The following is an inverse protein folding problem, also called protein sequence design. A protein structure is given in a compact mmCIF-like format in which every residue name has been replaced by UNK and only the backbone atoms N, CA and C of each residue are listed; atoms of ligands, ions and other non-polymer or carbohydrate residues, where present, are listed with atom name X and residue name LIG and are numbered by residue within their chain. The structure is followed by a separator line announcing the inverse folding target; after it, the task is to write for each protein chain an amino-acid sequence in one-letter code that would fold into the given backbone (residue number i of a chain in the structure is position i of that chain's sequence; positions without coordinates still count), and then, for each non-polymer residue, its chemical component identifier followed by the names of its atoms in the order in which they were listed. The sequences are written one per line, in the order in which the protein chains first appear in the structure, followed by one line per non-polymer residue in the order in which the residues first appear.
data_IF_454628376998
#
_entry.id   IF_454628376998
#
_cell.length_a   1.000
_cell.length_b   1.000
_cell.length_c   1.000
_cell.angle_alpha   90.00
_cell.angle_beta   90.00
_cell.angle_gamma   90.00
#
_symmetry.space_group_name_H-M   'P 1'
#
loop_
_entity.id
_entity.type
_entity.pdbx_description
1 polymer ?
#
# COMPACT_ATOMS: atom_id res chain seq x y z
N UNK A 1 -30.84 44.50 -50.97
CA UNK A 1 -30.89 44.13 -49.67
C UNK A 1 -30.89 42.42 -49.58
N UNK A 2 -29.99 41.42 -49.90
CA UNK A 2 -30.39 40.33 -50.12
C UNK A 2 -30.54 39.69 -48.89
N UNK A 3 -32.16 38.88 -48.30
CA UNK A 3 -31.90 38.24 -47.39
C UNK A 3 -30.82 36.71 -47.42
N UNK A 4 -29.87 36.92 -46.29
CA UNK A 4 -29.12 35.35 -45.83
C UNK A 4 -30.11 34.31 -45.15
N UNK A 5 -30.12 32.82 -45.56
CA UNK A 5 -30.86 32.21 -45.02
C UNK A 5 -29.40 31.21 -44.15
N UNK A 6 -29.36 31.31 -42.88
CA UNK A 6 -28.65 30.29 -42.30
C UNK A 6 -29.27 29.07 -42.10
N UNK A 7 -28.72 27.80 -42.45
CA UNK A 7 -28.78 26.89 -42.82
C UNK A 7 -28.05 26.21 -41.11
N UNK A 8 -28.52 25.96 -40.62
CA UNK A 8 -28.02 24.93 -39.21
C UNK A 8 -27.95 23.62 -39.64
N UNK A 9 -26.43 23.33 -40.33
CA UNK A 9 -26.19 21.33 -39.82
C UNK A 9 -26.10 21.33 -38.53
N UNK A 10 -26.96 20.86 -38.17
CA UNK A 10 -26.75 20.20 -37.00
C UNK A 10 -26.55 18.35 -37.21
N UNK A 11 -25.14 18.54 -36.78
CA UNK A 11 -24.27 17.03 -36.70
C UNK A 11 -24.89 16.06 -35.60
N UNK A 12 -25.87 15.31 -35.96
CA UNK A 12 -26.37 14.18 -35.25
C UNK A 12 -24.77 13.08 -34.72
N UNK A 13 -24.55 13.82 -33.65
CA UNK A 13 -23.62 12.95 -32.75
C UNK A 13 -24.77 11.61 -32.32
N UNK A 14 -24.74 10.95 -32.46
CA UNK A 14 -25.19 9.24 -31.86
C UNK A 14 -24.12 9.05 -30.76
N UNK A 15 -24.09 9.42 -30.01
CA UNK A 15 -23.80 8.72 -28.31
C UNK A 15 -24.23 7.55 -28.29
N UNK A 16 -23.78 6.56 -28.30
CA UNK A 16 -23.89 4.77 -27.87
C UNK A 16 -24.00 4.79 -26.42
N UNK A 17 -24.71 5.36 -25.88
CA UNK A 17 -25.37 5.25 -24.64
C UNK A 17 -25.73 3.73 -24.41
N UNK A 18 -24.66 3.20 -24.13
CA UNK A 18 -24.84 1.77 -23.48
C UNK A 18 -25.78 1.95 -22.63
N UNK A 19 -27.04 0.53 -22.61
CA UNK A 19 -27.74 0.89 -21.89
C UNK A 19 -27.41 -0.15 -20.16
N UNK A 20 -28.23 -0.09 -19.41
CA UNK A 20 -27.89 -0.55 -17.98
C UNK A 20 -27.61 -2.37 -18.63
N UNK A 21 -26.72 -2.44 -19.42
CA UNK A 21 -26.27 -3.98 -19.70
C UNK A 21 -25.55 -5.10 -18.50
N UNK A 22 -26.17 -6.42 -18.37
CA UNK A 22 -24.99 -6.85 -17.98
C UNK A 22 -23.79 -6.82 -17.77
N UNK A 23 -23.13 -6.87 -16.69
CA UNK A 23 -21.56 -6.90 -16.35
C UNK A 23 -21.17 -8.01 -16.87
N UNK A 24 -19.85 -7.45 -17.75
CA UNK A 24 -19.15 -8.32 -19.23
C UNK A 24 -18.65 -10.08 -18.12
N UNK A 25 -18.90 -10.69 -18.96
CA UNK A 25 -18.32 -12.25 -18.15
C UNK A 25 -16.94 -11.83 -18.02
N UNK A 26 -16.52 -12.87 -17.10
CA UNK A 26 -14.88 -12.95 -16.51
C UNK A 26 -13.98 -13.18 -18.18
N UNK A 27 -14.87 -13.93 -19.01
CA UNK A 27 -13.97 -14.72 -20.35
C UNK A 27 -14.23 -13.64 -20.87
N UNK A 28 -15.47 -12.65 -21.86
CA UNK A 28 -15.19 -11.50 -22.31
C UNK A 28 -14.09 -10.54 -22.21
N UNK A 29 -14.46 -10.35 -20.76
CA UNK A 29 -13.13 -9.51 -20.05
C UNK A 29 -11.71 -9.75 -20.54
N UNK A 30 -11.71 -10.86 -20.38
CA UNK A 30 -9.87 -11.48 -20.55
C UNK A 30 -10.15 -11.14 -22.06
N UNK A 31 -10.90 -11.74 -22.74
CA UNK A 31 -10.57 -11.79 -24.76
C UNK A 31 -10.54 -10.60 -24.86
N UNK A 32 -10.90 -9.10 -24.37
CA UNK A 32 -11.28 -8.17 -24.66
C UNK A 32 -9.73 -6.96 -24.16
N UNK A 33 -9.75 -7.53 -23.37
CA UNK A 33 -8.33 -6.42 -22.14
C UNK A 33 -7.10 -7.78 -22.12
N UNK A 34 -7.28 -8.98 -22.20
CA UNK A 34 -5.91 -9.71 -21.85
C UNK A 34 -5.16 -9.80 -22.57
N UNK A 35 -6.11 -10.47 -23.42
CA UNK A 35 -5.30 -11.75 -24.55
C UNK A 35 -4.29 -11.45 -25.87
N UNK A 36 -4.64 -9.86 -25.81
CA UNK A 36 -3.67 -9.26 -26.83
C UNK A 36 -2.43 -8.98 -26.33
N UNK A 37 -2.21 -8.85 -25.26
CA UNK A 37 -0.96 -9.01 -24.57
C UNK A 37 -0.37 -10.19 -23.90
N UNK A 38 -1.02 -10.64 -23.23
CA UNK A 38 -1.05 -11.85 -22.19
C UNK A 38 -1.19 -13.20 -23.35
N UNK A 39 -0.63 -13.55 -24.06
CA UNK A 39 -0.97 -14.45 -25.12
C UNK A 39 0.51 -15.97 -25.09
N UNK A 40 0.42 -16.41 -25.68
CA UNK A 40 1.57 -17.56 -26.17
C UNK A 40 3.22 -17.04 -26.56
N UNK A 41 2.80 -15.70 -27.44
CA UNK A 41 3.38 -15.70 -28.79
C UNK A 41 4.25 -13.89 -27.84
N UNK A 42 3.73 -13.95 -26.92
CA UNK A 42 3.76 -12.31 -26.05
C UNK A 42 4.61 -12.71 -24.75
N UNK A 43 3.99 -13.33 -23.81
CA UNK A 43 3.81 -14.03 -22.54
C UNK A 43 4.03 -13.19 -21.32
N UNK A 44 3.49 -11.64 -21.51
CA UNK A 44 4.36 -10.32 -20.95
C UNK A 44 3.82 -11.16 -19.14
N UNK A 45 4.78 -10.56 -18.61
CA UNK A 45 5.21 -10.78 -17.40
C UNK A 45 5.00 -12.26 -16.82
N UNK A 46 5.46 -13.03 -18.07
CA UNK A 46 5.30 -14.75 -17.85
C UNK A 46 4.10 -14.97 -17.27
N UNK A 47 2.88 -14.87 -18.15
CA UNK A 47 1.52 -15.20 -18.02
C UNK A 47 1.03 -15.23 -19.28
N UNK A 48 0.64 -16.13 -20.09
CA UNK A 48 -0.02 -16.89 -20.74
C UNK A 48 -1.57 -16.98 -20.64
N UNK A 49 -1.99 -16.05 -20.43
CA UNK A 49 -4.02 -15.70 -19.98
C UNK A 49 -4.05 -16.62 -20.88
N UNK A 50 -4.22 -17.18 -22.90
CA UNK A 50 -4.84 -17.66 -23.42
C UNK A 50 -4.76 -19.01 -23.59
N UNK A 51 -3.67 -19.98 -22.24
CA UNK A 51 -4.00 -20.86 -21.99
C UNK A 51 -5.07 -21.47 -21.09
N UNK A 52 -5.13 -20.26 -19.92
CA UNK A 52 -5.96 -20.31 -19.40
C UNK A 52 -7.67 -20.34 -19.52
N UNK A 53 -8.23 -21.10 -18.92
CA UNK A 53 -9.61 -21.26 -18.79
C UNK A 53 -10.66 -20.77 -17.89
N UNK A 54 -11.01 -19.18 -18.39
CA UNK A 54 -12.03 -18.40 -17.31
C UNK A 54 -12.77 -19.19 -16.85
N UNK A 55 -13.63 -20.08 -17.02
CA UNK A 55 -14.81 -21.16 -16.87
C UNK A 55 -13.94 -22.04 -15.72
N UNK A 56 -12.76 -22.45 -15.72
CA UNK A 56 -12.24 -23.05 -14.66
C UNK A 56 -11.02 -22.94 -14.30
N UNK A 57 -11.53 -21.52 -13.16
CA UNK A 57 -10.30 -20.99 -12.52
C UNK A 57 -9.96 -21.66 -12.01
N UNK A 58 -10.45 -22.77 -10.78
CA UNK A 58 -9.48 -23.21 -9.94
C UNK A 58 -8.58 -24.33 -10.44
N UNK A 59 -8.54 -24.59 -11.77
CA UNK A 59 -7.92 -25.32 -12.19
C UNK A 59 -6.30 -24.99 -12.68
N UNK A 60 -6.09 -23.72 -12.08
CA UNK A 60 -5.10 -22.77 -12.27
C UNK A 60 -5.30 -21.86 -11.16
N UNK A 61 -5.87 -22.02 -10.00
CA UNK A 61 -5.98 -20.74 -9.29
C UNK A 61 -4.43 -19.75 -8.87
N UNK A 62 -3.45 -20.76 -8.75
CA UNK A 62 -1.61 -19.51 -8.84
C UNK A 62 -1.91 -18.14 -9.39
N UNK A 63 -2.01 -18.63 -11.13
CA UNK A 63 -2.32 -17.49 -11.93
C UNK A 63 -3.37 -17.13 -11.73
N UNK A 64 -4.57 -17.23 -11.77
CA UNK A 64 -5.70 -16.47 -11.30
C UNK A 64 -5.37 -15.17 -10.34
N UNK A 65 -4.76 -15.80 -9.19
CA UNK A 65 -4.54 -15.36 -7.77
C UNK A 65 -3.73 -14.06 -8.47
N UNK A 66 -2.65 -14.07 -8.71
CA UNK A 66 -1.76 -13.02 -9.75
C UNK A 66 -2.67 -12.03 -10.24
N UNK A 67 -3.27 -12.62 -11.40
CA UNK A 67 -4.57 -11.78 -12.26
C UNK A 67 -5.23 -10.73 -11.06
N UNK A 68 -6.30 -11.23 -10.17
CA UNK A 68 -6.75 -10.69 -9.29
C UNK A 68 -5.89 -9.94 -8.30
N UNK A 69 -4.97 -10.01 -8.11
CA UNK A 69 -3.94 -9.37 -7.02
C UNK A 69 -3.49 -7.80 -8.22
N UNK A 70 -3.39 -8.03 -9.40
CA UNK A 70 -2.88 -6.66 -10.68
C UNK A 70 -4.28 -6.11 -10.70
N UNK A 71 -5.46 -7.06 -10.43
CA UNK A 71 -6.76 -6.26 -10.62
C UNK A 71 -7.27 -5.83 -9.46
N UNK A 72 -7.12 -5.89 -8.24
CA UNK A 72 -7.56 -4.95 -7.06
C UNK A 72 -6.60 -4.20 -6.92
N UNK A 73 -5.04 -3.95 -7.39
CA UNK A 73 -4.41 -2.75 -7.65
C UNK A 73 -4.85 -1.81 -8.87
N UNK A 74 -5.83 -2.08 -9.57
CA UNK A 74 -6.13 -1.34 -10.63
C UNK A 74 -5.04 -1.23 -11.52
N UNK A 75 -3.75 -2.20 -11.69
CA UNK A 75 -2.47 -1.85 -12.57
C UNK A 75 -2.43 -2.56 -13.99
N UNK A 76 -3.50 -3.45 -13.96
CA UNK A 76 -4.22 -3.68 -14.96
C UNK A 76 -5.24 -3.31 -15.82
N UNK A 77 -5.36 -3.21 -17.15
CA UNK A 77 -4.80 -3.19 -17.77
C UNK A 77 -3.31 -2.09 -17.88
N UNK A 78 -2.50 -1.96 -18.41
CA UNK A 78 -1.79 -0.74 -17.68
C UNK A 78 -1.96 0.51 -18.70
N UNK A 79 -0.85 1.81 -18.27
CA UNK A 79 -1.52 3.05 -18.59
C UNK A 79 -1.40 3.26 -20.33
N UNK A 80 -2.26 3.75 -20.92
CA UNK A 80 -2.48 4.29 -22.46
C UNK A 80 -3.27 2.34 -23.14
N UNK A 81 -3.42 1.64 -22.28
CA UNK A 81 -4.06 0.83 -22.94
C UNK A 81 -5.61 0.74 -22.65
N UNK A 82 -6.92 0.34 -23.72
CA UNK A 82 -8.07 -0.16 -22.79
C UNK A 82 -8.48 -0.61 -21.77
N UNK A 83 -9.56 0.32 -21.40
CA UNK A 83 -9.45 -0.19 -19.65
C UNK A 83 -10.99 -0.47 -19.67
N UNK A 84 -12.04 -1.39 -19.11
CA UNK A 84 -12.86 -1.34 -18.69
C UNK A 84 -13.67 -0.26 -17.39
N UNK A 85 -14.52 -0.25 -17.80
CA UNK A 85 -15.17 0.97 -16.77
C UNK A 85 -15.15 0.48 -15.16
N UNK A 86 -15.32 1.13 -14.16
CA UNK A 86 -15.32 1.25 -13.04
C UNK A 86 -16.36 -0.16 -12.72
N UNK A 87 -17.75 -0.22 -13.00
CA UNK A 87 -18.48 -1.17 -12.49
C UNK A 87 -18.17 -2.65 -13.08
N UNK A 88 -17.57 -2.92 -14.41
CA UNK A 88 -17.33 -3.92 -15.08
C UNK A 88 -15.85 -4.77 -13.84
N UNK A 89 -15.05 -3.47 -13.85
CA UNK A 89 -13.83 -3.41 -13.20
C UNK A 89 -14.34 -4.73 -11.40
N UNK A 90 -15.02 -3.87 -11.09
CA UNK A 90 -15.34 -4.56 -9.68
C UNK A 90 -16.20 -6.09 -9.96
N UNK A 91 -17.10 -6.03 -10.96
CA UNK A 91 -17.94 -7.02 -11.16
C UNK A 91 -16.89 -8.12 -11.36
N UNK A 92 -15.81 -8.49 -12.52
CA UNK A 92 -14.60 -8.94 -12.65
C UNK A 92 -14.09 -9.51 -11.97
N UNK A 93 -13.43 -8.76 -10.56
CA UNK A 93 -12.57 -8.52 -9.14
C UNK A 93 -13.28 -9.60 -8.19
N UNK A 94 -14.90 -8.83 -8.27
CA UNK A 94 -15.40 -10.00 -7.35
C UNK A 94 -16.05 -11.08 -7.90
N UNK A 95 -16.40 -11.80 -9.23
CA UNK A 95 -16.53 -13.03 -9.83
C UNK A 95 -15.46 -13.73 -9.90
N UNK A 96 -14.17 -13.45 -9.91
CA UNK A 96 -12.77 -13.94 -10.33
C UNK A 96 -12.55 -14.50 -8.86
N UNK A 97 -12.94 -13.80 -7.59
CA UNK A 97 -12.48 -14.07 -6.06
C UNK A 97 -13.28 -14.92 -5.59
N UNK A 98 -14.78 -14.90 -6.13
CA UNK A 98 -16.02 -16.13 -5.83
C UNK A 98 -15.37 -17.09 -6.07
N UNK A 99 -15.17 -17.33 -8.02
CA UNK A 99 -14.88 -18.48 -8.75
C UNK A 99 -13.22 -19.32 -8.26
N UNK A 100 -12.44 -18.39 -7.21
CA UNK A 100 -11.49 -18.44 -6.83
C UNK A 100 -11.51 -19.53 -5.77
N UNK A 101 -12.47 -19.11 -4.78
CA UNK A 101 -13.08 -20.08 -3.35
C UNK A 101 -13.82 -20.65 -3.46
N UNK A 102 -14.48 -21.28 -4.87
CA UNK A 102 -15.69 -22.17 -4.94
C UNK A 102 -14.81 -23.23 -4.84
N UNK A 103 -15.26 -24.10 -4.03
CA UNK A 103 -15.05 -25.89 -3.59
C UNK A 103 -13.88 -25.82 -2.80
N UNK A 104 -13.05 -24.73 -2.77
CA UNK A 104 -12.37 -24.84 -2.05
C UNK A 104 -11.96 -25.08 -0.42
N UNK A 105 -12.03 -26.14 0.23
CA UNK A 105 -12.97 -26.15 1.83
C UNK A 105 -11.74 -25.24 2.62
N UNK A 106 -12.45 -24.14 3.52
CA UNK A 106 -11.25 -23.65 4.00
C UNK A 106 -10.55 -24.97 5.36
N UNK A 107 -9.53 -24.41 6.16
CA UNK A 107 -9.11 -25.55 7.40
C UNK A 107 -9.76 -25.41 8.29
N UNK A 108 -10.13 -26.64 9.20
CA UNK A 108 -10.73 -26.57 10.49
C UNK A 108 -10.70 -25.70 11.18
N UNK A 109 -11.18 -25.03 11.76
CA UNK A 109 -11.35 -23.92 12.79
C UNK A 109 -10.40 -24.80 14.06
N UNK A 110 -9.33 -23.84 14.80
CA UNK A 110 -8.39 -24.30 15.73
C UNK A 110 -9.31 -24.92 17.24
N UNK A 111 -8.76 -25.30 18.05
CA UNK A 111 -8.97 -25.34 19.20
C UNK A 111 -9.04 -24.81 20.52
N UNK A 112 -9.13 -24.36 21.41
CA UNK A 112 -9.20 -23.15 22.03
C UNK A 112 -7.96 -22.76 22.72
N UNK A 113 -7.35 -24.36 22.96
CA UNK A 113 -5.45 -24.34 23.46
C UNK A 113 -4.56 -23.57 22.08
N UNK A 114 -5.06 -24.05 20.92
CA UNK A 114 -4.33 -23.20 19.63
C UNK A 114 -4.47 -22.28 19.49
N UNK A 115 -5.84 -21.58 19.63
CA UNK A 115 -6.30 -20.38 19.69
C UNK A 115 -5.39 -19.56 20.48
N UNK A 116 -5.13 -19.62 21.83
CA UNK A 116 -4.39 -18.42 23.02
C UNK A 116 -2.86 -18.99 22.09
N UNK A 117 -2.30 -19.95 21.82
CA UNK A 117 -0.79 -20.35 21.49
C UNK A 117 -0.45 -19.47 20.10
N UNK A 118 -1.17 -19.82 19.41
CA UNK A 118 -1.27 -18.34 18.08
C UNK A 118 -1.40 -16.99 18.33
N UNK A 119 -2.52 -16.49 19.40
CA UNK A 119 -2.92 -15.31 19.74
C UNK A 119 -1.71 -14.56 20.48
N UNK A 120 -0.84 -15.38 21.55
CA UNK A 120 0.12 -14.70 22.15
C UNK A 120 1.65 -14.97 21.21
N UNK A 121 1.29 -16.20 20.23
CA UNK A 121 2.63 -15.77 19.19
C UNK A 121 2.45 -14.76 18.39
N UNK A 122 1.67 -14.62 17.69
CA UNK A 122 1.67 -13.50 17.02
C UNK A 122 1.15 -11.99 18.16
N UNK A 123 0.79 -11.63 18.72
CA UNK A 123 1.21 -10.57 19.73
C UNK A 123 2.40 -10.33 20.60
N UNK A 124 2.57 -11.21 20.99
CA UNK A 124 3.84 -11.38 22.08
C UNK A 124 5.18 -11.58 21.43
N UNK A 125 5.06 -12.58 20.48
CA UNK A 125 6.15 -13.27 19.99
C UNK A 125 6.64 -14.17 21.29
N UNK A 126 5.49 -14.85 21.90
CA UNK A 126 5.89 -15.19 23.11
C UNK A 126 5.08 -16.42 24.07
N UNK A 127 4.93 -17.24 25.15
CA UNK A 127 3.88 -17.78 25.78
C UNK A 127 2.47 -17.22 26.13
N UNK A 128 1.33 -17.80 26.04
CA UNK A 128 -0.33 -17.67 26.24
C UNK A 128 0.18 -17.08 28.33
N UNK A 129 -0.34 -16.18 28.17
CA UNK A 129 -0.34 -15.59 30.08
C UNK A 129 -1.46 -16.55 30.23
N UNK A 130 -1.16 -16.50 31.79
CA UNK A 130 -2.51 -17.25 32.67
C UNK A 130 -3.92 -17.35 32.77
N UNK A 131 -4.26 -15.72 31.92
CA UNK A 131 -5.65 -15.68 31.94
C UNK A 131 -6.19 -15.88 30.64
N UNK A 132 -5.09 -16.37 29.71
CA UNK A 132 -5.22 -16.40 28.19
C UNK A 132 -5.65 -18.24 28.31
N UNK A 133 -4.61 -18.43 28.90
CA UNK A 133 -4.39 -20.34 29.39
C UNK A 133 -5.95 -20.95 29.51
N UNK A 134 -6.37 -20.02 30.82
CA UNK A 134 -7.84 -20.54 31.53
C UNK A 134 -8.83 -20.39 30.82
N UNK A 135 -8.92 -18.57 30.10
CA UNK A 135 -9.89 -18.82 28.72
C UNK A 135 -9.77 -20.18 27.73
N UNK A 136 -8.97 -20.28 27.70
CA UNK A 136 -8.78 -21.55 26.77
C UNK A 136 -9.69 -23.03 27.19
N UNK A 137 -8.83 -23.17 28.35
CA UNK A 137 -8.83 -24.42 29.50
C UNK A 137 -11.00 -24.10 29.98
N UNK A 138 -11.25 -23.35 29.76
CA UNK A 138 -13.03 -22.97 29.86
C UNK A 138 -13.24 -23.43 28.65
N UNK A 139 -12.92 -23.17 27.52
CA UNK A 139 -13.23 -23.76 26.11
C UNK A 139 -14.16 -22.77 25.94
N UNK A 140 -14.04 -21.07 26.33
CA UNK A 140 -14.65 -19.98 26.07
C UNK A 140 -13.71 -19.09 24.73
N UNK A 141 -12.78 -19.35 24.10
CA UNK A 141 -12.12 -18.43 23.15
C UNK A 141 -12.81 -18.71 22.07
N UNK A 142 -13.67 -19.61 21.30
CA UNK A 142 -14.66 -19.52 20.68
C UNK A 142 -15.51 -18.74 20.52
N UNK A 143 -16.01 -18.32 21.59
CA UNK A 143 -16.51 -16.85 21.56
C UNK A 143 -16.17 -16.00 20.84
N UNK A 144 -17.08 -15.26 20.05
CA UNK A 144 -16.41 -14.11 19.25
C UNK A 144 -16.05 -13.04 20.20
N UNK A 145 -16.97 -12.79 21.70
CA UNK A 145 -17.13 -11.78 22.23
C UNK A 145 -15.78 -11.73 23.68
N UNK A 146 -15.64 -13.17 24.19
CA UNK A 146 -14.45 -13.58 24.67
C UNK A 146 -13.12 -13.07 23.96
N UNK A 147 -12.61 -13.66 22.82
CA UNK A 147 -11.60 -13.27 22.49
C UNK A 147 -11.16 -12.43 21.60
N UNK A 148 -12.29 -11.40 21.22
CA UNK A 148 -12.37 -9.72 21.23
C UNK A 148 -12.09 -9.16 22.06
N UNK A 149 -12.24 -9.38 23.27
CA UNK A 149 -12.05 -8.79 24.96
C UNK A 149 -10.65 -9.26 24.63
N UNK A 150 -10.01 -10.79 25.15
CA UNK A 150 -8.47 -11.25 25.10
C UNK A 150 -7.66 -10.15 24.14
N UNK A 151 -8.00 -10.23 22.79
CA UNK A 151 -7.00 -9.13 21.90
C UNK A 151 -6.75 -7.98 22.29
N UNK A 152 -7.80 -7.30 22.52
CA UNK A 152 -7.84 -5.80 22.88
C UNK A 152 -6.82 -6.04 24.47
N UNK A 153 -7.08 -6.64 24.93
CA UNK A 153 -6.28 -6.59 26.58
C UNK A 153 -5.19 -6.69 25.99
N UNK A 154 -4.46 -7.47 25.50
CA UNK A 154 -3.32 -8.13 24.93
C UNK A 154 -2.60 -6.88 23.59
N UNK A 155 -3.31 -6.13 23.45
CA UNK A 155 -3.13 -5.04 22.22
C UNK A 155 -2.62 -3.99 23.24
N UNK A 156 -3.25 -3.65 24.75
CA UNK A 156 -3.41 -3.11 25.33
C UNK A 156 -1.80 -3.22 26.62
N UNK A 157 -1.52 -4.12 26.28
CA UNK A 157 -0.04 -4.44 26.83
C UNK A 157 1.25 -4.22 26.98
N UNK A 158 2.03 -3.80 27.27
CA UNK A 158 3.38 -3.17 26.88
C UNK A 158 4.07 -4.73 26.22
N UNK A 159 4.30 -5.80 25.83
CA UNK A 159 4.60 -6.80 24.93
C UNK A 159 4.21 -6.81 23.89
N UNK A 160 2.70 -5.86 23.78
CA UNK A 160 2.26 -6.13 22.11
C UNK A 160 3.21 -5.33 21.65
N UNK A 161 4.08 -4.27 21.68
CA UNK A 161 5.21 -4.03 20.97
C UNK A 161 6.02 -4.73 20.18
N UNK A 162 6.27 -6.10 21.21
CA UNK A 162 6.66 -7.41 19.59
C UNK A 162 5.86 -7.75 18.70
N UNK A 163 5.09 -7.20 18.23
CA UNK A 163 4.30 -7.18 17.03
C UNK A 163 4.79 -5.94 16.38
N UNK A 164 4.76 -5.22 17.05
CA UNK A 164 5.09 -3.69 16.31
C UNK A 164 6.95 -4.00 15.34
N UNK A 165 7.39 -4.33 16.52
CA UNK A 165 8.97 -4.72 16.24
C UNK A 165 9.17 -6.01 15.07
N UNK A 166 8.54 -6.75 15.63
CA UNK A 166 8.47 -7.91 14.71
C UNK A 166 7.81 -8.38 13.43
N UNK A 167 7.02 -7.35 13.61
CA UNK A 167 6.37 -7.66 12.10
C UNK A 167 5.64 -6.15 11.18
N UNK A 168 5.75 -5.27 12.15
CA UNK A 168 5.90 -3.68 11.18
C UNK A 168 7.21 -3.49 10.92
N UNK A 169 7.79 -3.50 11.79
CA UNK A 169 9.51 -3.26 11.38
C UNK A 169 9.80 -3.77 10.08
N UNK A 170 10.15 -4.86 10.15
CA UNK A 170 10.37 -5.43 9.18
C UNK A 170 9.58 -5.51 7.65
N UNK A 171 8.13 -5.80 7.88
CA UNK A 171 6.98 -5.50 6.74
C UNK A 171 7.38 -4.00 6.50
N UNK A 172 7.62 -2.70 6.88
CA UNK A 172 7.56 -1.47 6.35
C UNK A 172 8.81 -1.23 6.51
N UNK A 173 10.04 -1.70 6.47
CA UNK A 173 11.21 -1.39 6.24
C UNK A 173 11.87 -0.80 6.88
N UNK A 174 11.43 -0.10 8.08
CA UNK A 174 11.66 1.03 9.17
C UNK A 174 13.36 0.14 9.53
N UNK A 175 14.09 -0.94 9.52
CA UNK A 175 15.16 -1.21 9.67
C UNK A 175 16.29 -0.92 8.92
N UNK A 176 15.62 -0.47 7.62
CA UNK A 176 16.61 -0.14 6.47
C UNK A 176 17.21 1.70 6.66
N UNK A 177 16.70 2.05 7.72
CA UNK A 177 16.89 3.65 8.16
C UNK A 177 18.06 3.49 8.77
N UNK A 178 18.59 2.48 9.62
CA UNK A 178 19.98 2.22 10.07
C UNK A 178 21.01 2.53 9.23
N UNK A 179 20.77 1.86 7.91
CA UNK A 179 21.97 2.02 6.92
C UNK A 179 21.68 3.41 6.33
N UNK A 180 21.12 3.90 6.41
CA UNK A 180 20.84 5.54 5.58
C UNK A 180 22.25 6.33 6.22
N UNK A 181 22.72 6.71 5.36
CA UNK A 181 23.99 8.11 5.68
C UNK A 181 24.08 9.06 5.13
N UNK A 182 22.82 10.47 5.49
CA UNK A 182 23.37 11.38 4.41
C UNK A 182 23.89 11.80 4.59
N UNK A 183 24.35 12.75 3.86
CA UNK A 183 25.46 13.79 3.71
C UNK A 183 25.91 15.27 4.63
N UNK A 184 26.71 14.94 5.29
CA UNK A 184 26.87 15.85 6.00
C UNK A 184 27.23 17.40 5.76
N UNK A 185 27.63 17.45 4.79
CA UNK A 185 26.98 19.06 4.02
C UNK A 185 26.46 19.48 3.17
N UNK A 186 25.40 18.57 3.15
CA UNK A 186 24.10 18.74 2.50
C UNK A 186 23.02 19.05 4.06
N UNK A 187 23.00 18.25 4.72
CA UNK A 187 22.27 17.70 5.79
C UNK A 187 22.57 17.75 7.13
N UNK A 188 23.55 18.77 7.77
CA UNK A 188 24.35 18.75 8.86
C UNK A 188 23.42 18.42 10.08
N UNK A 189 22.19 18.75 10.13
CA UNK A 189 21.09 18.60 11.22
C UNK A 189 20.64 17.14 11.41
N UNK A 190 21.37 16.15 10.43
CA UNK A 190 21.08 14.89 10.54
C UNK A 190 21.83 13.88 11.66
N UNK A 191 21.37 13.49 12.66
CA UNK A 191 22.39 12.81 13.39
C UNK A 191 21.77 11.31 14.25
N UNK A 192 22.13 10.82 15.08
CA UNK A 192 21.95 9.95 15.24
C UNK A 192 20.64 9.78 16.24
N UNK A 193 20.52 10.71 17.33
CA UNK A 193 19.23 11.01 17.74
C UNK A 193 17.77 11.60 16.96
N UNK A 194 18.11 11.86 15.84
CA UNK A 194 17.13 12.44 14.94
C UNK A 194 16.76 10.96 14.40
N UNK A 195 17.72 10.24 13.87
CA UNK A 195 17.03 8.96 13.25
C UNK A 195 16.32 8.18 14.03
N UNK A 196 17.03 8.17 15.15
CA UNK A 196 16.01 7.10 16.08
C UNK A 196 14.88 7.42 16.33
N UNK A 197 14.43 9.24 16.57
CA UNK A 197 13.46 9.69 16.57
C UNK A 197 12.11 9.67 15.47
N UNK A 198 12.62 9.86 14.33
CA UNK A 198 11.73 8.81 13.51
C UNK A 198 11.42 7.90 13.37
N UNK A 199 12.38 6.61 13.91
CA UNK A 199 12.01 5.55 14.03
C UNK A 199 10.81 5.63 15.25
N UNK A 200 11.07 5.98 16.52
CA UNK A 200 10.32 5.84 17.61
C UNK A 200 8.94 6.53 16.82
N UNK A 201 8.82 7.41 16.19
CA UNK A 201 7.52 8.20 15.46
C UNK A 201 6.50 7.09 14.93
N UNK A 202 7.13 6.34 14.10
CA UNK A 202 6.43 5.46 13.10
C UNK A 202 6.14 4.52 14.58
N UNK A 203 6.95 3.87 15.29
CA UNK A 203 6.67 2.75 15.90
C UNK A 203 5.31 3.62 16.74
N UNK A 204 5.41 4.07 17.29
CA UNK A 204 4.43 4.91 18.52
C UNK A 204 2.81 4.99 18.14
N UNK A 205 3.46 5.49 16.53
CA UNK A 205 2.24 5.25 15.86
C UNK A 205 1.40 4.53 15.52
N UNK A 206 1.99 3.00 15.14
CA UNK A 206 1.49 1.50 14.50
C UNK A 206 1.33 1.40 16.70
N UNK A 207 1.92 1.67 17.22
CA UNK A 207 1.46 0.95 18.54
C UNK A 207 0.11 1.73 19.25
N UNK A 208 -0.39 2.98 18.52
CA UNK A 208 -1.70 3.43 19.53
C UNK A 208 -2.42 3.14 18.21
N UNK A 209 -2.20 2.60 16.76
CA UNK A 209 -3.21 2.11 15.77
C UNK A 209 -3.54 0.86 16.48
N UNK A 210 -2.78 0.09 17.01
CA UNK A 210 -3.03 -1.09 17.32
C UNK A 210 -3.97 -1.07 19.18
N UNK A 211 -3.23 -0.82 19.29
CA UNK A 211 -4.23 -0.33 21.19
C UNK A 211 -5.18 0.87 20.76
N UNK A 212 -5.82 1.44 20.19
CA UNK A 212 -7.07 2.10 19.76
C UNK A 212 -8.18 1.22 18.93
N UNK A 213 -7.64 -0.42 18.71
CA UNK A 213 -8.32 -0.96 17.70
C UNK A 213 -8.81 -0.13 16.54
N UNK A 214 -8.38 0.79 15.73
CA UNK A 214 -8.79 1.48 14.80
C UNK A 214 -8.85 0.66 13.29
N UNK A 215 -9.31 1.21 12.35
CA UNK A 215 -9.30 0.42 11.03
C UNK A 215 -7.45 0.27 10.37
N UNK A 216 -7.10 -0.23 9.57
CA UNK A 216 -5.49 -0.37 9.45
C UNK A 216 -5.40 0.81 8.14
N UNK A 217 -6.87 1.19 7.35
CA UNK A 217 -6.61 2.42 6.29
C UNK A 217 -6.13 3.55 7.20
N UNK A 218 -6.43 3.35 8.58
CA UNK A 218 -5.88 4.99 9.25
C UNK A 218 -4.18 5.16 9.34
N UNK A 219 -3.96 4.02 8.85
CA UNK A 219 -2.19 3.69 8.94
C UNK A 219 -1.76 4.94 7.67
N UNK A 220 -2.57 5.34 6.99
CA UNK A 220 -2.57 6.14 5.71
C UNK A 220 -3.07 7.50 5.92
N UNK A 221 -4.07 7.68 6.75
CA UNK A 221 -4.88 8.78 6.70
C UNK A 221 -4.79 9.51 7.93
N UNK A 222 -4.28 8.83 9.26
CA UNK A 222 -4.67 9.53 10.36
C UNK A 222 -3.88 11.16 10.42
N UNK A 223 -4.75 11.91 10.78
CA UNK A 223 -4.36 13.19 10.70
C UNK A 223 -3.60 13.40 12.40
N UNK A 224 -2.35 12.05 12.84
CA UNK A 224 -1.69 12.83 14.07
C UNK A 224 -1.01 11.92 13.34
N UNK A 225 0.15 12.50 14.62
CA UNK A 225 1.67 11.81 14.76
C UNK A 225 2.13 11.47 16.32
N UNK A 226 3.10 11.01 16.48
CA UNK A 226 4.30 11.26 17.92
C UNK A 226 5.66 11.90 17.64
N UNK A 227 5.73 13.09 18.29
CA UNK A 227 6.93 13.70 18.21
C UNK A 227 7.58 14.04 19.77
N UNK A 228 8.70 14.12 19.58
CA UNK A 228 9.14 15.04 20.76
C UNK A 228 9.92 16.02 20.40
N UNK A 229 10.63 17.29 20.87
CA UNK A 229 11.15 18.56 20.36
C UNK A 229 11.99 17.89 19.11
N UNK A 230 12.93 16.96 18.82
CA UNK A 230 13.76 16.57 18.20
C UNK A 230 13.41 16.56 16.70
N UNK A 231 12.35 16.06 16.74
CA UNK A 231 11.08 15.45 15.66
C UNK A 231 10.33 16.73 15.21
N UNK A 232 9.86 17.37 16.31
CA UNK A 232 9.40 18.61 16.38
C UNK A 232 9.91 19.66 15.48
N UNK A 233 10.86 19.87 15.97
CA UNK A 233 11.85 20.88 15.48
C UNK A 233 11.57 20.71 13.75
N UNK A 234 12.70 19.04 13.61
CA UNK A 234 12.58 18.82 12.23
C UNK A 234 11.36 18.92 10.89
N UNK A 235 10.21 18.74 12.09
CA UNK A 235 8.99 19.12 11.33
C UNK A 235 8.18 20.65 11.27
N UNK A 236 8.96 21.47 12.01
CA UNK A 236 8.14 22.35 11.85
C UNK A 236 7.15 22.82 12.85
N UNK A 237 6.74 21.77 13.57
CA UNK A 237 5.92 21.73 14.73
C UNK A 237 5.86 22.43 16.14
N UNK A 238 5.13 23.95 16.48
CA UNK A 238 5.48 24.33 17.47
C UNK A 238 5.65 24.27 19.18
N UNK A 239 6.02 24.77 19.71
CA UNK A 239 5.29 24.51 21.37
C UNK A 239 5.58 23.13 21.68
N UNK A 240 6.59 22.25 21.15
CA UNK A 240 7.51 20.62 21.90
C UNK A 240 8.25 20.82 22.08
N UNK A 241 8.64 20.39 23.44
CA UNK A 241 9.94 20.66 24.07
C UNK A 241 10.09 19.36 25.02
N UNK A 242 11.27 18.97 25.30
CA UNK A 242 11.93 17.80 26.19
C UNK A 242 11.85 16.67 25.15
N UNK A 243 12.59 14.99 25.65
CA UNK A 243 13.07 14.22 25.30
C UNK A 243 11.60 13.29 25.29
N UNK A 244 10.47 13.57 25.77
CA UNK A 244 9.29 12.66 25.47
C UNK A 244 8.19 12.58 24.40
N UNK A 245 8.25 11.76 24.05
CA UNK A 245 7.22 11.84 22.62
C UNK A 245 5.71 11.99 22.67
N UNK A 246 4.94 13.00 22.25
CA UNK A 246 3.49 13.48 22.20
C UNK A 246 2.30 13.21 20.92
N UNK A 247 1.70 12.94 21.58
CA UNK A 247 0.67 12.89 20.28
C UNK A 247 0.55 14.08 19.85
N UNK A 248 -0.01 14.60 18.84
CA UNK A 248 0.12 16.23 18.11
C UNK A 248 -0.55 15.79 16.87
N UNK A 249 -1.42 16.82 16.56
CA UNK A 249 -1.99 16.65 15.00
C UNK A 249 -1.09 16.70 13.65
N UNK A 250 -1.12 16.12 13.06
CA UNK A 250 -0.11 16.38 11.89
C UNK A 250 -0.38 17.87 11.59
N UNK A 251 1.07 18.36 11.01
CA UNK A 251 0.81 19.90 10.72
C UNK A 251 0.23 20.43 9.64
N UNK A 252 -0.38 19.26 8.64
CA UNK A 252 -1.12 19.54 7.17
C UNK A 252 -1.90 18.59 6.74
N UNK A 253 -2.73 18.53 6.19
CA UNK A 253 -3.08 16.76 4.96
C UNK A 253 -2.21 16.29 4.66
N UNK A 254 -0.96 16.62 4.63
CA UNK A 254 -0.04 16.65 3.12
C UNK A 254 1.14 15.30 4.12
N UNK A 255 1.20 15.41 5.41
CA UNK A 255 1.79 14.57 6.40
C UNK A 255 0.84 13.67 6.94
N UNK A 256 -0.42 13.31 6.53
CA UNK A 256 -1.12 12.37 7.23
C UNK A 256 -0.57 10.93 7.25
N UNK A 257 -0.81 10.34 8.00
CA UNK A 257 -0.38 8.82 8.53
C UNK A 257 0.99 8.34 7.72
N UNK A 258 1.57 7.12 7.06
CA UNK A 258 2.62 6.60 7.10
C UNK A 258 3.46 7.66 5.87
N UNK A 259 3.09 8.08 4.62
CA UNK A 259 3.14 8.78 3.41
C UNK A 259 3.70 10.25 4.29
N UNK A 260 3.21 10.83 5.10
CA UNK A 260 3.94 11.78 5.70
C UNK A 260 5.41 11.75 6.77
N UNK A 261 5.49 10.70 7.16
CA UNK A 261 6.02 10.05 8.44
C UNK A 261 7.58 10.02 7.20
N UNK A 262 8.86 10.83 8.34
CA UNK A 262 10.28 11.16 7.90
C UNK A 262 10.86 9.58 7.64
N UNK A 263 10.31 9.13 8.96
CA UNK A 263 11.30 7.53 8.39
C UNK A 263 11.23 6.43 7.30
N UNK A 264 9.97 6.58 6.49
CA UNK A 264 9.89 6.55 5.06
C UNK A 264 10.59 7.00 4.11
N UNK A 265 10.48 8.22 4.23
CA UNK A 265 10.53 9.54 3.56
C UNK A 265 12.28 9.48 3.03
N UNK A 266 12.82 8.89 4.70
CA UNK A 266 14.24 8.82 4.04
C UNK A 266 14.70 7.78 3.91
N UNK A 267 14.13 6.84 4.29
CA UNK A 267 14.75 5.06 3.14
C UNK A 267 14.71 5.28 2.28
N UNK A 268 13.35 6.01 1.44
CA UNK A 268 13.13 5.83 0.14
C UNK A 268 13.60 6.67 -0.70
N UNK A 269 14.67 7.72 -0.52
CA UNK A 269 14.92 8.48 -1.22
C UNK A 269 16.50 8.57 -1.15
N UNK A 270 17.35 9.14 -2.02
CA UNK A 270 19.02 9.53 -2.39
C UNK A 270 19.47 10.12 -0.92
N UNK A 271 20.08 9.88 -0.11
CA UNK A 271 20.42 10.78 1.19
C UNK A 271 22.39 10.93 1.05
N UNK A 272 23.26 10.43 0.28
CA UNK A 272 24.05 10.51 0.13
C UNK A 272 24.97 11.30 -0.89
N UNK A 273 26.00 11.39 -1.20
CA UNK A 273 26.59 12.25 -2.50
C UNK A 273 27.16 10.72 -2.58
N UNK A 274 26.51 9.82 -3.48
CA UNK A 274 27.15 8.62 -4.26
C UNK A 274 27.56 8.82 -5.63
N UNK A 275 28.45 8.22 -6.12
CA UNK A 275 29.15 8.25 -7.91
C UNK A 275 27.91 8.27 -8.63
N UNK A 276 27.25 7.19 -8.44
CA UNK A 276 25.40 7.33 -9.21
C UNK A 276 24.87 8.36 -9.62
N UNK A 277 24.61 8.79 -8.04
CA UNK A 277 23.43 10.12 -8.28
C UNK A 277 24.06 11.76 -8.04
N UNK A 278 25.45 11.78 -7.62
CA UNK A 278 26.50 13.22 -7.35
C UNK A 278 25.68 14.31 -6.61
N UNK A 279 24.75 13.88 -6.07
CA UNK A 279 24.40 14.51 -4.95
C UNK A 279 22.52 14.22 -4.12
N UNK A 280 22.13 14.20 -3.03
CA UNK A 280 20.88 14.09 -2.45
C UNK A 280 19.99 14.15 -3.64
N UNK A 281 19.05 13.37 -3.31
CA UNK A 281 18.05 14.28 -4.14
C UNK A 281 16.00 12.49 -3.65
N UNK A 282 15.06 13.49 -3.64
CA UNK A 282 14.17 12.97 -3.42
C UNK A 282 13.82 11.61 -4.73
N UNK A 283 12.92 10.27 -4.48
CA UNK A 283 13.30 9.30 -5.74
C UNK A 283 12.20 8.76 -5.49
N UNK A 284 11.13 9.39 -6.91
CA UNK A 284 10.11 9.22 -7.18
C UNK A 284 10.22 7.27 -7.67
N UNK A 285 10.99 6.50 -7.98
CA UNK A 285 11.16 5.84 -8.32
C UNK A 285 11.12 4.88 -6.72
N UNK A 286 11.77 4.87 -6.20
CA UNK A 286 12.15 4.31 -4.89
C UNK A 286 10.55 4.46 -3.96
N UNK A 287 10.17 5.80 -3.81
CA UNK A 287 8.67 5.92 -3.31
C UNK A 287 7.79 5.31 -3.61
N UNK A 288 7.56 5.69 -4.79
CA UNK A 288 6.35 4.64 -6.04
C UNK A 288 6.74 3.33 -5.55
N UNK A 289 7.31 2.63 -5.83
CA UNK A 289 8.19 1.46 -5.27
C UNK A 289 7.21 0.96 -3.37
N UNK A 290 7.77 1.73 -2.75
CA UNK A 290 7.45 1.48 -1.94
C UNK A 290 6.03 1.34 -1.49
N UNK A 291 5.09 2.32 -2.09
CA UNK A 291 3.75 2.20 -1.94
C UNK A 291 3.64 1.48 -2.90
N UNK A 292 3.69 0.93 -3.95
CA UNK A 292 3.05 -0.11 -4.52
C UNK A 292 3.23 -1.56 -4.27
N UNK A 293 4.22 -1.30 -2.95
CA UNK A 293 4.40 -2.59 -2.75
C UNK A 293 3.77 -2.79 -1.50
N UNK A 294 3.24 -1.89 -0.63
CA UNK A 294 3.23 -1.67 0.49
C UNK A 294 1.80 -1.79 0.42
N UNK A 295 0.91 -0.48 -0.22
CA UNK A 295 -0.16 -0.48 -0.24
C UNK A 295 -0.96 -0.96 -1.37
N UNK A 296 -0.64 -2.01 -2.36
CA UNK A 296 -0.65 -1.76 -4.01
C UNK A 296 -0.60 -3.36 -3.47
N UNK A 297 0.15 -4.15 -2.66
CA UNK A 297 0.24 -5.79 -2.92
C UNK A 297 1.03 -6.11 -3.71
N UNK A 298 1.46 -5.37 -5.43
CA UNK A 298 1.99 -5.74 -6.07
C UNK A 298 3.69 -5.52 -6.01
N UNK A 299 4.15 -5.92 -6.55
CA UNK A 299 5.81 -5.49 -6.59
C UNK A 299 6.37 -5.38 -8.26
N UNK A 300 7.28 -4.25 -7.93
CA UNK A 300 7.57 -3.95 -9.28
C UNK A 300 8.41 -4.97 -10.26
N UNK A 301 8.89 -5.15 -11.24
CA UNK A 301 9.59 -6.31 -11.71
C UNK A 301 11.17 -5.93 -10.83
N UNK A 302 12.16 -7.15 -11.21
CA UNK A 302 13.13 -6.66 -10.43
C UNK A 302 13.73 -5.98 -11.22
N UNK A 303 15.00 -5.05 -9.83
CA UNK A 303 15.51 -4.32 -11.29
C UNK A 303 16.61 -4.47 -12.08
N UNK A 304 16.99 -3.96 -13.00
CA UNK A 304 17.58 -4.41 -13.86
C UNK A 304 19.08 -3.39 -14.22
N UNK A 305 20.14 -4.02 -14.85
CA UNK A 305 21.04 -2.79 -14.39
C UNK A 305 21.01 -2.16 -15.44
N UNK A 306 20.54 -0.25 -14.88
CA UNK A 306 20.65 0.39 -16.15
C UNK A 306 21.83 1.87 -15.88
N UNK A 307 22.33 2.18 -16.88
CA UNK A 307 23.15 3.41 -16.67
C UNK A 307 22.59 4.37 -16.81
N UNK A 308 21.33 5.17 -15.70
CA UNK A 308 21.03 5.86 -15.85
C UNK A 308 21.85 7.14 -15.09
N UNK A 309 22.40 7.53 -15.84
CA UNK A 309 23.31 9.07 -15.29
C UNK A 309 22.37 10.79 -15.33
N UNK A 310 22.30 10.51 -13.58
CA UNK A 310 21.67 11.50 -13.82
C UNK A 310 22.66 13.04 -14.31
N UNK A 311 21.61 14.13 -14.81
CA UNK A 311 22.03 15.61 -14.78
C UNK A 311 21.79 16.43 -13.50
N UNK A 312 23.53 17.01 -12.86
CA UNK A 312 23.20 17.77 -11.94
C UNK A 312 22.66 19.15 -11.80
N UNK A 313 21.65 19.23 -10.63
CA UNK A 313 21.11 20.58 -10.31
C UNK A 313 19.66 20.42 -11.18
N UNK A 314 19.40 19.48 -11.80
CA UNK A 314 18.06 19.13 -12.29
C UNK A 314 17.46 18.33 -11.67
N UNK A 315 16.34 18.50 -10.64
CA UNK A 315 15.39 17.59 -10.20
C UNK A 315 15.26 16.60 -10.75
N UNK A 316 15.22 15.13 -9.93
CA UNK A 316 14.89 14.22 -10.50
C UNK A 316 13.45 13.45 -10.94
N UNK A 317 12.88 14.27 -10.47
CA UNK A 317 11.48 14.29 -10.99
C UNK A 317 10.89 14.60 -12.38
N UNK A 318 11.43 15.88 -12.40
CA UNK A 318 12.00 16.59 -13.91
C UNK A 318 12.62 15.61 -14.89
N UNK A 319 13.83 15.27 -14.49
CA UNK A 319 14.79 14.23 -15.14
C UNK A 319 13.72 12.93 -15.64
N UNK A 320 13.40 12.67 -14.78
CA UNK A 320 12.05 11.24 -14.88
C UNK A 320 11.41 11.19 -15.28
N UNK A 321 10.27 12.63 -15.69
CA UNK A 321 9.25 12.88 -16.54
C UNK A 321 9.35 12.64 -17.74
N UNK A 322 10.89 13.94 -18.33
CA UNK A 322 11.15 14.07 -19.52
C UNK A 322 11.82 12.82 -20.44
N UNK A 323 11.85 11.41 -20.05
CA UNK A 323 12.52 10.24 -20.27
C UNK A 323 11.75 9.90 -21.57
N UNK A 324 12.27 9.96 -22.52
CA UNK A 324 11.43 8.94 -23.94
C UNK A 324 11.11 7.55 -23.62
N UNK A 325 10.46 7.47 -24.36
CA UNK A 325 9.43 6.40 -24.69
C UNK A 325 10.30 4.98 -24.74
N UNK A 326 10.60 3.96 -23.62
CA UNK A 326 11.86 3.07 -23.80
C UNK A 326 11.07 1.66 -23.37
N UNK A 327 11.60 0.49 -23.60
CA UNK A 327 11.01 -0.58 -22.28
C UNK A 327 11.09 -0.38 -21.26
N UNK A 328 11.94 0.70 -20.80
CA UNK A 328 12.34 0.88 -19.15
C UNK A 328 11.48 1.71 -18.91
N UNK A 329 10.96 2.97 -19.58
CA UNK A 329 10.42 4.13 -19.15
C UNK A 329 8.67 3.49 -18.97
N UNK A 330 8.58 2.88 -19.97
CA UNK A 330 7.11 2.12 -20.27
C UNK A 330 6.61 1.50 -18.59
N UNK A 331 8.22 0.73 -18.29
CA UNK A 331 7.17 -0.23 -16.64
C UNK A 331 7.29 0.89 -15.89
N UNK A 332 8.12 2.15 -15.73
CA UNK A 332 8.81 3.05 -14.37
C UNK A 332 7.40 4.01 -14.77
N UNK A 333 6.57 3.97 -15.62
CA UNK A 333 5.55 4.95 -16.06
C UNK A 333 3.99 3.99 -15.17
N UNK A 334 4.18 3.15 -14.65
CA UNK A 334 3.34 2.65 -13.96
C UNK A 334 3.33 3.03 -12.11
N UNK A 335 4.78 3.39 -11.83
CA UNK A 335 4.69 3.57 -10.32
C UNK A 335 6.10 4.71 -10.21
N UNK A 336 6.37 5.49 -11.11
CA UNK A 336 7.08 6.73 -11.21
C UNK A 336 6.30 7.84 -10.51
N UNK A 337 4.89 7.71 -10.66
CA UNK A 337 3.85 8.39 -10.48
C UNK A 337 3.42 8.75 -9.30
N UNK A 338 3.29 7.66 -8.58
CA UNK A 338 3.15 7.51 -7.34
C UNK A 338 4.13 8.35 -6.46
N UNK A 339 5.29 8.46 -6.36
CA UNK A 339 6.16 8.70 -5.80
C UNK A 339 6.27 10.55 -6.14
N UNK A 340 5.85 10.89 -7.26
CA UNK A 340 5.60 12.47 -7.75
C UNK A 340 4.88 13.01 -6.35
N UNK A 341 3.72 12.58 -6.29
CA UNK A 341 2.57 12.83 -5.26
C UNK A 341 3.83 13.25 -3.84
N UNK A 342 4.74 12.67 -3.81
CA UNK A 342 5.44 13.00 -2.33
C UNK A 342 6.55 13.84 -2.91
N UNK A 343 6.66 14.59 -3.81
CA UNK A 343 7.66 14.96 -4.33
C UNK A 343 8.09 16.53 -3.05
N UNK A 344 6.96 17.11 -2.79
CA UNK A 344 6.92 18.28 -1.48
C UNK A 344 7.46 17.95 -0.28
N UNK A 345 8.16 16.70 -0.26
CA UNK A 345 9.23 16.49 0.96
C UNK A 345 10.27 15.90 0.38
N UNK A 346 11.42 16.78 0.74
CA UNK A 346 12.92 16.34 0.49
C UNK A 346 13.39 15.36 0.73
N UNK A 347 14.20 15.08 1.11
CA UNK A 347 15.35 13.53 1.14
C UNK A 347 14.93 13.11 2.81
N UNK A 348 15.00 14.22 3.49
CA UNK A 348 14.74 13.78 5.13
C UNK A 348 13.31 14.02 5.29
N UNK A 349 12.68 13.97 4.79
CA UNK A 349 11.05 14.04 4.83
C UNK A 349 10.55 15.73 5.24
N UNK A 350 11.11 16.94 5.10
CA UNK A 350 10.89 17.62 5.18
C UNK A 350 10.39 18.67 4.17
N UNK A 351 9.72 19.83 4.70
CA UNK A 351 8.27 20.10 3.44
C UNK A 351 9.20 20.95 2.79
N UNK A 352 9.46 20.90 1.28
CA UNK A 352 9.81 21.74 0.41
C UNK A 352 8.42 22.64 -1.00
N UNK A 353 9.01 23.80 -1.10
CA UNK A 353 8.05 24.22 -2.63
C UNK A 353 8.99 24.39 -3.28
N UNK A 354 10.41 24.52 -3.62
CA UNK A 354 11.39 25.06 -4.63
C UNK A 354 12.40 23.38 -4.56
N UNK A 355 12.86 22.96 -5.75
CA UNK A 355 13.69 21.78 -5.80
C UNK A 355 15.13 22.62 -6.27
N UNK A 356 15.96 22.81 -5.89
CA UNK A 356 17.15 23.79 -6.70
C UNK A 356 16.95 25.30 -7.36
N UNK A 357 16.64 24.98 -8.74
CA UNK A 357 15.86 26.95 -8.76
C UNK A 357 14.37 26.20 -9.25
N UNK A 358 13.87 25.09 -9.67
CA UNK A 358 12.75 24.78 -10.01
C UNK A 358 11.60 24.48 -9.15
N UNK A 359 9.80 25.58 -8.94
CA UNK A 359 8.94 24.86 -8.20
C UNK A 359 8.70 23.46 -8.47
N UNK A 360 8.30 22.47 -7.03
CA UNK A 360 7.99 21.20 -7.01
C UNK A 360 6.60 21.57 -7.70
N UNK A 361 6.86 20.32 -8.71
CA UNK A 361 5.73 19.62 -9.25
C UNK A 361 5.27 18.30 -8.76
N UNK A 362 4.09 17.96 -8.28
CA UNK A 362 4.02 16.81 -7.35
C UNK A 362 3.14 16.68 -7.87
N UNK A 363 2.86 16.84 -9.22
CA UNK A 363 1.44 16.13 -9.70
C UNK A 363 1.69 14.22 -10.41
N UNK A 364 0.74 13.79 -10.71
CA UNK A 364 0.95 12.42 -10.97
C UNK A 364 -0.56 11.93 -11.39
N UNK A 365 -0.70 10.82 -11.74
CA UNK A 365 -1.52 10.32 -11.99
C UNK A 365 -1.47 8.53 -11.85
N UNK A 366 -2.83 8.04 -11.42
CA UNK A 366 -2.54 6.18 -11.01
C UNK A 366 -2.39 5.41 -12.72
N UNK A 367 -2.14 4.37 -12.43
CA UNK A 367 -2.49 3.73 -13.42
C UNK A 367 -3.81 3.50 -14.20
N UNK A 368 -5.09 3.95 -13.78
CA UNK A 368 -5.70 4.47 -14.53
C UNK A 368 -6.29 5.54 -15.02
N UNK A 369 -5.24 6.11 -14.97
CA UNK A 369 -4.98 7.80 -15.12
C UNK A 369 -6.13 8.76 -14.11
N UNK A 370 -6.44 7.91 -12.98
CA UNK A 370 -6.85 9.40 -12.17
C UNK A 370 -5.97 10.25 -11.93
N UNK A 371 -6.08 11.59 -11.69
CA UNK A 371 -4.63 12.62 -11.75
C UNK A 371 -4.72 13.18 -9.77
N UNK A 372 -3.67 13.15 -9.43
CA UNK A 372 -3.34 13.57 -8.02
C UNK A 372 -2.33 14.67 -7.89
N UNK A 373 -2.50 15.72 -7.47
CA UNK A 373 -1.24 16.86 -7.12
C UNK A 373 -0.48 16.33 -5.46
N UNK A 374 0.48 16.14 -5.49
CA UNK A 374 1.02 16.02 -4.24
C UNK A 374 0.26 15.08 -2.94
N UNK A 375 0.60 15.02 -1.86
CA UNK A 375 0.48 13.23 -1.02
C UNK A 375 -1.20 13.29 -0.72
N UNK A 376 -2.08 14.52 -0.82
CA UNK A 376 -3.34 14.39 0.04
C UNK A 376 -4.47 13.56 -1.35
N UNK A 377 -4.14 14.27 -2.40
CA UNK A 377 -4.89 13.77 -3.42
C UNK A 377 -4.37 12.40 -3.88
N UNK A 378 -3.21 12.13 -3.83
CA UNK A 378 -2.10 10.67 -3.76
C UNK A 378 -3.38 9.48 -2.62
N UNK A 379 -3.01 9.89 -1.19
CA UNK A 379 -3.89 8.93 -0.69
C UNK A 379 -5.96 8.61 -1.17
N UNK A 380 -6.15 10.01 -1.48
CA UNK A 380 -7.81 9.96 -1.75
C UNK A 380 -7.45 8.88 -2.96
N UNK A 381 -6.71 9.03 -3.93
CA UNK A 381 -6.65 8.12 -5.48
C UNK A 381 -6.38 6.26 -4.44
N UNK A 382 -5.55 6.29 -4.03
CA UNK A 382 -4.68 5.19 -2.96
C UNK A 382 -6.32 4.58 -2.34
N UNK A 383 -7.23 5.20 -1.92
CA UNK A 383 -8.26 4.53 -1.12
C UNK A 383 -9.74 4.07 -2.35
N UNK A 384 -9.74 4.63 -2.91
CA UNK A 384 -10.23 3.81 -4.49
C UNK A 384 -9.76 2.01 -4.43
N UNK A 385 -8.48 1.99 -3.50
CA UNK A 385 -8.38 0.70 -4.14
C UNK A 385 -7.88 0.15 -2.52
N UNK A 386 -8.92 0.13 -1.52
CA UNK A 386 -8.57 -0.49 -0.58
C UNK A 386 -8.82 -1.77 -0.13
N UNK A 387 -9.61 -2.24 -0.79
CA UNK A 387 -9.00 -3.79 -0.86
C UNK A 387 -7.92 -4.22 -1.23
N UNK A 388 -7.11 -3.63 -1.83
CA UNK A 388 -5.55 -3.95 -2.38
C UNK A 388 -4.58 -3.75 -1.41
N UNK A 389 -5.28 -2.68 -0.70
CA UNK A 389 -4.14 -2.44 1.00
C UNK A 389 -4.61 -3.84 2.06
N UNK A 390 -5.59 -3.59 2.08
CA UNK A 390 -6.62 -5.02 2.98
C UNK A 390 -6.63 -6.08 2.75
N UNK A 391 -6.19 -6.52 1.29
CA UNK A 391 -5.42 -7.96 1.74
C UNK A 391 -4.06 -8.58 1.48
N UNK A 392 -3.52 -6.96 1.09
CA UNK A 392 -1.67 -6.94 1.47
C UNK A 392 -1.75 -7.37 3.04
N UNK A 393 -2.30 -5.95 3.58
CA UNK A 393 -2.28 -6.36 5.01
C UNK A 393 -2.66 -7.75 5.76
N UNK A 394 -3.31 -8.16 5.24
CA UNK A 394 -4.00 -9.68 5.89
C UNK A 394 -2.95 -10.36 5.24
N UNK A 395 -2.70 -10.77 4.12
CA UNK A 395 -1.84 -11.84 3.76
C UNK A 395 -0.42 -11.45 4.73
N UNK A 396 -0.31 -10.40 4.29
CA UNK A 396 1.36 -9.92 5.15
C UNK A 396 1.40 -10.93 6.67
N UNK A 397 0.20 -10.08 7.42
CA UNK A 397 -0.12 -10.47 9.13
C UNK A 397 -0.28 -12.11 9.09
N UNK A 398 -0.90 -12.49 8.23
CA UNK A 398 -1.20 -14.08 8.28
C UNK A 398 -0.17 -14.88 7.89
N UNK A 399 1.37 -14.35 6.68
CA UNK A 399 2.10 -14.69 6.61
C UNK A 399 3.41 -14.98 7.78
N UNK A 400 3.40 -13.40 8.21
CA UNK A 400 3.66 -14.08 9.68
C UNK A 400 3.20 -14.86 10.76
N UNK A 401 2.29 -14.82 11.04
CA UNK A 401 1.21 -15.57 12.03
C UNK A 401 1.49 -16.92 12.07
N UNK A 402 1.71 -17.39 10.58
CA UNK A 402 2.02 -19.18 10.30
C UNK A 402 3.55 -19.16 9.94
N UNK A 403 3.96 -18.12 9.84
CA UNK A 403 5.29 -18.37 9.54
C UNK A 403 5.74 -18.71 7.90
N UNK A 404 4.78 -18.47 7.01
CA UNK A 404 4.95 -19.21 5.91
C UNK A 404 4.10 -18.15 4.91
N UNK A 405 3.81 -19.09 3.86
CA UNK A 405 2.90 -18.43 2.25
C UNK A 405 1.42 -18.71 2.86
N UNK A 406 0.46 -18.08 3.07
CA UNK A 406 -0.86 -18.36 3.20
C UNK A 406 -1.51 -18.34 2.18
N UNK A 407 -2.63 -19.46 2.47
CA UNK A 407 -3.63 -19.89 1.14
C UNK A 407 -4.44 -18.37 0.86
N UNK A 408 -4.76 -18.19 0.18
CA UNK A 408 -5.32 -16.88 -0.50
C UNK A 408 -6.82 -17.04 -0.04
N UNK A 409 -7.83 -18.31 -0.10
CA UNK A 409 -9.02 -18.55 0.47
C UNK A 409 -9.17 -18.23 2.01
N UNK A 410 -7.92 -18.29 2.63
CA UNK A 410 -7.74 -18.43 4.14
C UNK A 410 -7.74 -16.57 4.50
N UNK A 411 -7.09 -15.83 3.45
CA UNK A 411 -6.90 -14.64 3.61
C UNK A 411 -8.47 -13.88 3.39
N UNK A 412 -8.80 -14.15 2.29
CA UNK A 412 -10.51 -13.60 2.04
C UNK A 412 -11.20 -13.93 2.55
N UNK A 413 -11.33 -15.34 3.36
CA UNK A 413 -12.13 -15.39 4.52
C UNK A 413 -11.83 -14.89 5.59
N UNK A 414 -11.05 -14.53 6.37
CA UNK A 414 -10.66 -13.63 7.31
C UNK A 414 -11.10 -11.67 6.93
N UNK A 415 -10.74 -11.41 5.58
CA UNK A 415 -11.58 -10.37 5.34
C UNK A 415 -12.63 -10.19 5.28
N UNK A 416 -13.19 -11.38 5.24
CA UNK A 416 -15.10 -11.39 4.97
C UNK A 416 -15.65 -11.63 6.27
N UNK A 417 -14.96 -12.04 6.99
CA UNK A 417 -15.17 -11.87 8.53
C UNK A 417 -15.09 -10.79 9.29
N UNK A 418 -14.20 -10.05 8.97
CA UNK A 418 -13.73 -8.87 9.52
C UNK A 418 -14.52 -7.76 8.88
N UNK A 419 -14.76 -7.89 8.29
CA UNK A 419 -15.76 -6.79 7.30
C UNK A 419 -17.09 -5.86 7.84
N UNK A 420 -17.84 -6.92 8.48
CA UNK A 420 -19.18 -6.74 9.57
C UNK A 420 -18.69 -5.49 10.96
N UNK A 421 -17.64 -6.12 11.17
CA UNK A 421 -16.73 -5.23 12.19
C UNK A 421 -15.27 -4.38 11.81
N UNK A 422 -15.61 -2.91 10.85
CA UNK A 422 -14.89 -2.56 9.79
C UNK A 422 -13.61 -2.63 9.85
N UNK A 423 -13.26 -3.71 9.72
CA UNK A 423 -11.84 -4.70 9.77
C UNK A 423 -10.68 -3.87 10.62
N UNK A 424 -11.28 -3.81 11.83
CA UNK A 424 -10.72 -3.42 12.99
C UNK A 424 -10.00 -4.18 13.56
N UNK A 425 -8.15 -3.77 13.91
CA UNK A 425 -7.35 -4.71 14.25
C UNK A 425 -7.32 -5.62 14.88
N UNK A 426 -8.90 -5.89 16.21
CA UNK A 426 -8.96 -7.12 16.77
C UNK A 426 -9.96 -7.85 15.91
N UNK A 427 -10.17 -7.39 15.18
CA UNK A 427 -11.77 -8.14 14.06
C UNK A 427 -10.31 -8.99 13.03
N UNK A 428 -9.88 -8.66 12.70
CA UNK A 428 -8.63 -9.16 11.56
C UNK A 428 -7.83 -10.43 12.06
N UNK A 429 -6.64 -9.70 13.73
CA UNK A 429 -6.68 -10.16 14.57
C UNK A 429 -7.46 -11.50 14.96
N UNK A 430 -8.21 -12.08 15.21
CA UNK A 430 -9.05 -13.15 15.63
C UNK A 430 -9.76 -13.94 14.30
N UNK A 431 -10.45 -13.32 13.25
CA UNK A 431 -10.27 -14.08 12.03
C UNK A 431 -9.04 -14.96 11.61
N UNK A 432 -7.78 -14.12 11.85
CA UNK A 432 -6.07 -14.67 11.66
C UNK A 432 -5.95 -15.96 12.51
N UNK A 433 -6.05 -15.79 13.86
CA UNK A 433 -5.97 -16.63 14.97
C UNK A 433 -7.16 -18.23 14.74
N UNK A 434 -7.80 -17.89 14.11
CA UNK A 434 -8.79 -18.83 14.14
C UNK A 434 -9.19 -19.56 12.69
N UNK A 435 -8.34 -19.16 11.64
CA UNK A 435 -7.98 -20.12 10.52
C UNK A 435 -6.89 -20.67 10.27
#
# INVERSE_FOLDING_TARGET
MKRILAVSITCLAEAFAQAPGTSPSLTATVQTYCVGCHNQNGAQAGLAIDKLNPDQVSADAASWEKVLRQLRARTMPPVGSPRPNQAAYESVVSSLAAALDRGVPLKPKPGDAEIATRLAALLWNGPPDQQLLDAAKSGRLKDPAVLEQQIRRMLSDARSKALVDGFFGPWLQLDRLADVKPDPQVFPDFDEPLRQALRQETGLFIESQLRDDRDPLELWSANYTYVNERLARHYGIPNISGSEFRRVPSPGPERAGLLGQGSILTFTSHTDTSAIMGEPAASPATRGRWIRTHFLGVNPPPPFNNNFSRQKGMPLAKQTRGLPASPCTNCHRNFFPLGYGLENFDPLGRWRTVDGTDPVDASGAMVDGTPFNGAAELRKALFERSDAFRNTLTERLLAYAVKGQPDMPTVRAVLREAKPKNYRWSALIAGIVTR
#
